data_IF_253887472215
#
_entry.id   IF_253887472215
#
_cell.length_a   1.000
_cell.length_b   1.000
_cell.length_c   1.000
_cell.angle_alpha   90.00
_cell.angle_beta   90.00
_cell.angle_gamma   90.00
#
_symmetry.space_group_name_H-M   'P 1'
#
loop_
_entity.id
_entity.type
_entity.pdbx_description
1 polymer ?
#
# COMPACT_ATOMS: atom_id res chain seq x y z
N UNK A 1 -30.70 34.97 -28.34
CA UNK A 1 -30.18 34.13 -28.69
C UNK A 1 -28.29 34.21 -28.29
N UNK A 2 -27.94 34.29 -27.08
CA UNK A 2 -26.42 33.72 -27.14
C UNK A 2 -26.74 32.90 -25.55
N UNK A 3 -26.06 31.41 -25.70
CA UNK A 3 -26.01 30.53 -24.86
C UNK A 3 -23.69 30.68 -24.64
N UNK A 4 -23.38 30.83 -24.20
CA UNK A 4 -21.98 30.60 -23.74
C UNK A 4 -22.04 30.34 -22.44
N UNK A 5 -22.27 28.77 -21.64
CA UNK A 5 -21.21 28.06 -21.13
C UNK A 5 -20.16 27.90 -19.92
N UNK A 6 -21.03 27.18 -19.09
CA UNK A 6 -20.50 26.84 -18.23
C UNK A 6 -19.41 26.22 -18.22
N UNK A 7 -18.19 26.52 -17.77
CA UNK A 7 -17.12 25.94 -17.63
C UNK A 7 -17.33 25.18 -16.19
N UNK A 8 -17.26 23.64 -16.57
CA UNK A 8 -17.83 22.53 -15.56
C UNK A 8 -16.15 21.77 -15.14
N UNK A 9 -15.38 22.43 -13.96
CA UNK A 9 -14.24 22.08 -13.38
C UNK A 9 -14.31 19.97 -13.50
N UNK A 10 -12.59 19.84 -14.67
CA UNK A 10 -12.46 19.04 -15.31
C UNK A 10 -12.01 18.08 -14.16
N UNK A 11 -12.97 17.11 -13.75
CA UNK A 11 -12.82 15.67 -12.85
C UNK A 11 -11.39 15.26 -13.59
N UNK A 12 -10.59 15.44 -13.02
CA UNK A 12 -9.13 14.07 -13.28
C UNK A 12 -9.07 13.67 -12.19
N UNK A 13 -9.70 13.32 -10.80
CA UNK A 13 -9.43 13.10 -10.00
C UNK A 13 -10.07 11.53 -9.94
N UNK A 14 -11.26 10.63 -10.95
CA UNK A 14 -11.24 9.66 -10.72
C UNK A 14 -10.70 8.19 -10.95
N UNK A 15 -9.96 8.43 -11.88
CA UNK A 15 -9.09 6.96 -12.18
C UNK A 15 -8.00 6.62 -11.19
N UNK A 16 -7.42 7.34 -10.36
CA UNK A 16 -6.23 7.09 -10.00
C UNK A 16 -6.42 5.97 -8.68
N UNK A 17 -7.63 6.16 -8.25
CA UNK A 17 -8.63 5.19 -7.24
C UNK A 17 -8.53 3.88 -7.61
N UNK A 18 -9.28 3.60 -8.82
CA UNK A 18 -9.15 1.86 -9.13
C UNK A 18 -8.12 1.53 -9.16
N UNK A 19 -6.91 2.17 -9.76
CA UNK A 19 -5.66 1.45 -9.75
C UNK A 19 -5.06 0.86 -8.28
N UNK A 20 -5.50 1.63 -7.84
CA UNK A 20 -4.74 1.80 -6.33
C UNK A 20 -5.29 0.61 -5.14
N UNK A 21 -7.04 0.15 -5.59
CA UNK A 21 -7.47 -0.86 -4.89
C UNK A 21 -6.90 -2.32 -5.50
N UNK A 22 -6.69 -1.90 -6.96
CA UNK A 22 -6.41 -3.09 -7.35
C UNK A 22 -5.10 -4.23 -7.60
N UNK A 23 -4.17 -3.36 -6.77
CA UNK A 23 -2.85 -2.88 -6.91
C UNK A 23 -3.16 -3.83 -5.45
N UNK A 24 -3.83 -3.25 -4.08
CA UNK A 24 -4.32 -3.96 -2.75
C UNK A 24 -4.53 -5.33 -2.93
N UNK A 25 -5.02 -5.60 -3.78
CA UNK A 25 -5.97 -6.49 -4.07
C UNK A 25 -4.82 -7.81 -4.54
N UNK A 26 -3.94 -7.27 -5.25
CA UNK A 26 -2.73 -8.25 -5.97
C UNK A 26 -1.30 -8.41 -4.78
N UNK A 27 -1.66 -7.49 -3.59
CA UNK A 27 -0.92 -7.47 -2.40
C UNK A 27 -1.68 -8.61 -1.90
N UNK A 28 -2.46 -8.57 -1.33
CA UNK A 28 -3.53 -9.38 -0.31
C UNK A 28 -3.46 -10.62 -1.32
N UNK A 29 -3.44 -11.05 -2.56
CA UNK A 29 -3.57 -12.42 -3.16
C UNK A 29 -1.93 -13.57 -2.92
N UNK A 30 -1.23 -12.34 -3.43
CA UNK A 30 0.07 -12.76 -2.71
C UNK A 30 0.77 -12.53 -1.84
N UNK A 31 0.13 -12.24 -0.89
CA UNK A 31 0.27 -12.59 0.92
C UNK A 31 0.09 -13.74 1.54
N UNK A 32 -1.19 -14.07 0.88
CA UNK A 32 -2.21 -15.04 1.30
C UNK A 32 -1.95 -16.13 0.81
N UNK A 33 -0.65 -15.84 -0.27
CA UNK A 33 -0.29 -17.28 -1.48
C UNK A 33 1.20 -16.96 -0.11
N UNK A 34 2.38 -16.57 -0.07
CA UNK A 34 2.98 -16.80 0.59
C UNK A 34 2.68 -17.32 2.34
N UNK A 35 2.05 -16.96 2.60
CA UNK A 35 1.26 -17.74 4.18
C UNK A 35 0.88 -19.25 3.68
N UNK A 36 0.00 -19.47 2.95
CA UNK A 36 0.14 -20.48 2.76
C UNK A 36 0.94 -21.64 1.70
N UNK A 37 1.89 -21.14 1.26
CA UNK A 37 2.95 -21.54 0.69
C UNK A 37 4.05 -22.09 1.62
N UNK A 38 4.22 -21.62 2.62
CA UNK A 38 5.41 -21.63 3.59
C UNK A 38 5.48 -22.73 4.25
N UNK A 39 6.31 -23.34 4.50
CA UNK A 39 6.63 -25.21 5.36
C UNK A 39 6.11 -24.74 6.49
N UNK A 40 6.68 -23.76 7.09
CA UNK A 40 6.27 -23.08 8.33
C UNK A 40 5.34 -21.74 8.61
N UNK A 41 4.19 -21.58 9.03
CA UNK A 41 3.68 -20.93 9.15
C UNK A 41 4.12 -19.31 10.15
N UNK A 42 4.29 -18.69 8.61
CA UNK A 42 5.19 -17.17 9.41
C UNK A 42 4.02 -16.15 10.06
N UNK A 43 4.72 -15.61 11.08
CA UNK A 43 3.96 -15.07 12.10
C UNK A 43 3.30 -13.87 11.12
N UNK A 44 2.17 -13.56 10.60
CA UNK A 44 1.41 -12.49 10.09
C UNK A 44 1.69 -11.48 10.67
N UNK A 45 2.12 -10.83 11.57
CA UNK A 45 2.51 -9.24 12.26
C UNK A 45 4.00 -9.35 11.46
N UNK A 46 4.66 -10.01 11.27
CA UNK A 46 6.39 -9.95 11.26
C UNK A 46 6.21 -9.88 9.61
N UNK A 47 5.65 -10.99 8.89
CA UNK A 47 5.26 -11.01 7.27
C UNK A 47 4.81 -9.56 6.87
N UNK A 48 3.58 -9.01 8.04
CA UNK A 48 3.34 -7.52 7.08
C UNK A 48 4.44 -6.34 7.38
N UNK A 49 5.10 -6.25 8.96
CA UNK A 49 6.31 -5.62 9.18
C UNK A 49 7.68 -5.81 8.41
N UNK A 50 7.80 -6.73 7.74
CA UNK A 50 8.93 -6.83 6.40
C UNK A 50 8.24 -6.33 5.25
N UNK A 51 7.20 -6.79 4.84
CA UNK A 51 6.24 -6.00 3.79
C UNK A 51 6.58 -4.89 3.21
N UNK A 52 6.31 -4.11 4.77
CA UNK A 52 6.03 -2.24 4.99
C UNK A 52 7.48 -2.16 4.90
N UNK A 53 8.72 -2.58 6.09
CA UNK A 53 10.02 -2.16 5.65
C UNK A 53 10.57 -2.19 4.36
N UNK A 54 10.07 -3.31 3.30
CA UNK A 54 10.71 -3.47 2.00
C UNK A 54 10.05 -2.28 0.88
N UNK A 55 8.57 -1.94 1.45
CA UNK A 55 8.05 -0.78 0.92
C UNK A 55 9.08 0.54 1.03
N UNK A 56 9.32 0.47 2.48
CA UNK A 56 9.78 2.42 2.66
C UNK A 56 11.35 1.94 2.38
N UNK A 57 12.27 1.31 2.61
CA UNK A 57 13.61 0.75 1.95
C UNK A 57 13.66 0.77 0.17
N UNK A 58 12.75 0.93 -0.55
CA UNK A 58 12.57 1.10 -1.96
C UNK A 58 11.82 2.72 -2.17
N UNK A 59 11.48 3.11 -1.06
CA UNK A 59 11.34 4.44 -1.14
C UNK A 59 12.83 5.26 -1.06
N UNK A 60 12.85 5.19 -0.13
CA UNK A 60 14.35 5.63 0.57
C UNK A 60 15.28 5.02 1.52
N UNK A 61 16.47 4.40 1.02
CA UNK A 61 17.23 3.76 1.84
C UNK A 61 17.81 4.30 3.44
N UNK A 62 17.11 4.92 3.79
CA UNK A 62 17.00 5.23 5.37
C UNK A 62 15.61 5.32 6.22
N UNK A 63 14.42 5.01 5.24
CA UNK A 63 13.44 4.82 5.65
C UNK A 63 13.27 3.48 6.01
N UNK A 64 13.49 3.37 7.99
CA UNK A 64 13.10 2.21 8.66
C UNK A 64 11.47 2.21 8.81
N UNK A 65 10.83 1.22 9.15
CA UNK A 65 9.42 0.77 9.62
C UNK A 65 9.72 0.84 11.57
N UNK A 66 9.48 1.53 12.31
CA UNK A 66 9.44 1.49 13.59
C UNK A 66 8.23 1.15 14.12
N UNK A 67 8.08 -0.39 14.76
CA UNK A 67 7.18 -1.09 15.00
C UNK A 67 6.79 -0.79 16.77
N UNK A 68 5.86 -0.54 17.23
CA UNK A 68 5.26 0.02 18.50
C UNK A 68 6.30 -0.31 19.16
N UNK A 69 7.15 -1.74 19.28
CA UNK A 69 8.18 -2.22 20.26
C UNK A 69 9.31 -1.58 20.66
N UNK A 70 10.12 -0.89 19.09
CA UNK A 70 10.83 -0.34 18.80
C UNK A 70 10.73 0.78 19.05
N UNK A 71 9.79 1.62 18.69
CA UNK A 71 9.42 2.45 19.27
C UNK A 71 9.23 3.06 21.02
N UNK A 72 8.88 1.79 21.63
CA UNK A 72 8.98 1.84 23.35
C UNK A 72 9.92 1.74 23.65
N UNK A 73 11.42 1.09 23.23
CA UNK A 73 12.84 0.75 23.53
C UNK A 73 13.61 2.59 23.83
N UNK A 74 13.29 3.79 22.98
CA UNK A 74 13.97 4.79 23.32
C UNK A 74 13.05 5.45 24.41
#
# INVERSE_FOLDING_TARGET
MVVVQGALPTTVAAAAGTDTYKQLSIFGDIFERVRNQYVTPPDDKKLIESAINGMLTSLDPHSSYMNADQAQDM
#
